data_IF_319500516553
#
_entry.id   IF_319500516553
#
_cell.length_a   1.000
_cell.length_b   1.000
_cell.length_c   1.000
_cell.angle_alpha   90.00
_cell.angle_beta   90.00
_cell.angle_gamma   90.00
#
_symmetry.space_group_name_H-M   'P 1'
#
loop_
_entity.id
_entity.type
_entity.pdbx_description
1 polymer ?
#
# COMPACT_ATOMS: atom_id res chain seq x y z
N UNK A 1 22.54 21.69 -9.74
CA UNK A 1 21.22 22.29 -8.96
C UNK A 1 20.90 20.91 -8.57
N UNK A 2 21.05 20.18 -7.32
CA UNK A 2 19.95 18.96 -6.72
C UNK A 2 18.39 19.34 -6.72
N UNK A 3 17.48 18.91 -7.25
CA UNK A 3 16.25 19.03 -6.75
C UNK A 3 15.84 18.35 -5.40
N UNK A 4 15.12 19.71 -4.29
CA UNK A 4 15.06 19.19 -3.15
C UNK A 4 13.63 18.68 -3.00
N UNK A 5 12.89 18.06 -3.92
CA UNK A 5 11.01 17.80 -4.21
C UNK A 5 11.01 16.46 -3.67
N UNK A 6 11.98 15.53 -3.57
CA UNK A 6 11.30 13.86 -3.02
C UNK A 6 11.39 13.72 -1.76
N UNK A 7 12.25 14.73 -0.56
CA UNK A 7 12.44 14.07 0.29
C UNK A 7 11.24 15.27 1.49
N UNK A 8 10.41 16.20 0.68
CA UNK A 8 9.11 16.86 1.49
C UNK A 8 8.39 16.54 1.30
N UNK A 9 8.04 15.45 0.33
CA UNK A 9 6.51 14.65 -0.31
C UNK A 9 6.29 13.42 0.68
N UNK A 10 7.57 12.56 0.95
CA UNK A 10 7.21 11.56 1.77
C UNK A 10 6.72 12.12 3.71
N UNK A 11 6.44 13.07 4.09
CA UNK A 11 6.40 13.56 5.02
C UNK A 11 4.78 13.88 5.43
N UNK A 12 4.03 13.80 4.01
CA UNK A 12 2.63 14.51 3.93
C UNK A 12 1.43 13.30 3.24
N UNK A 13 1.77 12.18 3.48
CA UNK A 13 0.79 10.91 2.85
C UNK A 13 -0.05 10.71 4.42
N UNK A 14 -1.14 11.70 4.58
CA UNK A 14 -1.87 11.70 5.80
C UNK A 14 -3.03 11.26 5.38
N UNK A 15 -3.42 10.62 4.24
CA UNK A 15 -4.18 10.51 3.65
C UNK A 15 -3.92 8.64 2.13
N UNK A 16 -5.11 8.45 1.88
CA UNK A 16 -4.46 7.10 0.96
C UNK A 16 -4.86 7.78 -0.27
N UNK A 17 -5.46 8.69 -0.66
CA UNK A 17 -5.49 9.72 -2.01
C UNK A 17 -3.65 10.37 -2.05
N UNK A 18 -2.97 10.77 -1.40
CA UNK A 18 -1.32 10.79 -1.23
C UNK A 18 -0.85 10.05 -1.44
N UNK A 19 -1.23 8.75 -1.32
CA UNK A 19 -0.27 7.48 -1.89
C UNK A 19 -0.60 7.29 -3.15
N UNK A 20 -1.90 7.49 -3.74
CA UNK A 20 -2.50 7.35 -4.97
C UNK A 20 -1.66 8.63 -5.85
N UNK A 21 -1.20 9.56 -5.37
CA UNK A 21 -0.34 10.75 -5.86
C UNK A 21 0.91 10.26 -6.58
N UNK A 22 1.27 9.47 -5.11
CA UNK A 22 2.66 9.08 -5.11
C UNK A 22 3.31 8.45 -5.95
N UNK A 23 2.35 7.15 -6.18
CA UNK A 23 2.15 6.17 -7.12
C UNK A 23 2.63 6.91 -8.81
N UNK A 24 1.89 7.91 -9.33
CA UNK A 24 1.93 8.69 -10.31
C UNK A 24 3.23 9.15 -10.67
N UNK A 25 4.19 9.26 -9.78
CA UNK A 25 5.02 10.35 -9.87
C UNK A 25 6.85 9.20 -10.64
N UNK A 26 6.65 8.35 -11.08
CA UNK A 26 7.36 7.34 -11.29
C UNK A 26 7.77 6.48 -12.69
N UNK A 27 9.40 6.30 -13.08
CA UNK A 27 9.46 6.36 -14.44
C UNK A 27 9.60 4.44 -14.30
N UNK A 28 9.09 3.81 -14.67
CA UNK A 28 9.48 2.37 -14.44
C UNK A 28 9.35 1.62 -15.69
N UNK A 29 9.82 0.02 -15.53
CA UNK A 29 9.16 -1.05 -16.23
C UNK A 29 7.74 -0.90 -16.52
N UNK A 30 7.49 -1.72 -17.34
CA UNK A 30 6.12 -1.83 -17.65
C UNK A 30 4.87 -3.04 -16.65
N UNK A 31 5.44 -3.86 -16.01
CA UNK A 31 5.37 -4.45 -14.78
C UNK A 31 4.99 -3.53 -13.42
N UNK A 32 5.84 -2.71 -13.33
CA UNK A 32 6.14 -1.82 -12.22
C UNK A 32 5.33 -0.38 -12.41
N UNK A 33 4.42 -0.15 -13.67
CA UNK A 33 3.55 0.53 -13.78
C UNK A 33 1.96 0.09 -13.79
N UNK A 34 1.91 -1.36 -14.79
CA UNK A 34 0.61 -1.73 -13.57
C UNK A 34 0.42 -2.23 -12.28
N UNK A 35 1.58 -2.87 -11.38
CA UNK A 35 1.18 -2.62 -10.34
C UNK A 35 0.89 -1.25 -9.43
N UNK A 36 1.87 0.15 -10.20
CA UNK A 36 1.23 0.91 -9.34
C UNK A 36 -0.19 1.70 -9.73
N UNK A 37 -0.40 1.07 -10.33
CA UNK A 37 -2.00 1.86 -11.41
C UNK A 37 -3.42 0.47 -10.19
N UNK A 38 -2.45 -0.51 -10.35
CA UNK A 38 -3.49 -1.62 -9.67
C UNK A 38 -3.54 -0.83 -8.17
N UNK A 39 -2.35 -0.68 -7.61
CA UNK A 39 -2.26 0.01 -5.80
C UNK A 39 -2.99 1.39 -6.12
N UNK A 40 -3.27 2.27 -6.84
CA UNK A 40 -3.85 3.43 -7.00
C UNK A 40 -5.37 3.48 -6.87
N UNK A 41 -5.63 2.29 -7.79
CA UNK A 41 -6.49 1.80 -7.51
C UNK A 41 -7.77 1.14 -6.42
N UNK A 42 -6.68 0.26 -6.19
CA UNK A 42 -7.21 -0.20 -4.34
C UNK A 42 -7.13 0.38 -3.73
N UNK A 43 -5.93 1.66 -3.27
CA UNK A 43 -5.99 2.77 -2.45
C UNK A 43 -7.19 3.82 -2.04
N UNK A 44 -7.88 4.21 -3.44
CA UNK A 44 -9.23 4.29 -3.77
C UNK A 44 -9.98 4.40 -3.23
N UNK A 45 -10.39 2.65 -3.50
CA UNK A 45 -11.21 1.87 -2.80
C UNK A 45 -11.72 2.23 -1.72
N UNK A 46 -9.91 2.10 -0.55
CA UNK A 46 -9.77 1.63 0.83
C UNK A 46 -10.18 3.18 1.44
N UNK A 47 -9.81 4.00 1.04
CA UNK A 47 -10.57 5.67 1.35
C UNK A 47 -11.57 5.93 0.82
N UNK A 48 -12.45 5.36 0.08
CA UNK A 48 -13.98 5.88 -0.19
C UNK A 48 -14.64 4.88 0.98
N UNK A 49 -14.08 3.68 1.21
CA UNK A 49 -15.01 3.05 2.24
C UNK A 49 -14.95 3.28 3.65
N UNK A 50 -13.57 3.74 3.78
CA UNK A 50 -13.22 4.65 4.93
C UNK A 50 -14.06 6.04 5.19
N UNK A 51 -14.25 7.01 4.25
CA UNK A 51 -15.09 8.12 4.15
C UNK A 51 -16.15 7.82 4.02
N UNK A 52 -17.27 6.79 3.65
CA UNK A 52 -18.36 6.29 3.54
C UNK A 52 -18.55 5.80 5.07
N UNK A 53 -17.52 4.90 5.75
CA UNK A 53 -17.70 4.47 7.49
C UNK A 53 -17.87 5.98 8.51
N UNK A 54 -16.69 7.10 8.16
CA UNK A 54 -16.76 8.03 8.93
C UNK A 54 -17.47 9.46 8.80
N UNK A 55 -17.61 8.80 7.75
CA UNK A 55 -19.43 10.05 7.12
C UNK A 55 -20.87 9.70 8.05
N UNK A 56 -21.09 8.47 8.47
CA UNK A 56 -22.03 7.90 9.11
C UNK A 56 -23.14 7.49 7.67
N UNK A 57 -22.44 7.05 6.44
CA UNK A 57 -23.36 7.33 5.14
C UNK A 57 -24.34 5.92 5.27
N UNK A 58 -25.45 5.97 4.73
CA UNK A 58 -26.29 4.51 4.38
C UNK A 58 -25.71 3.13 4.61
N UNK A 59 -25.92 2.68 5.63
CA UNK A 59 -25.45 1.03 5.01
C UNK A 59 -25.36 0.26 4.05
N UNK A 60 -26.08 0.50 3.35
CA UNK A 60 -25.99 0.20 1.41
C UNK A 60 -24.82 0.49 0.93
N UNK A 61 -25.03 2.11 0.85
CA UNK A 61 -23.66 2.44 0.32
C UNK A 61 -22.57 1.91 0.68
N UNK A 62 -22.52 1.80 2.32
CA UNK A 62 -20.80 1.02 3.09
C UNK A 62 -20.51 -0.53 2.32
N UNK A 63 -21.81 -1.15 2.33
CA UNK A 63 -22.14 -2.61 1.71
C UNK A 63 -21.25 -2.38 0.17
N UNK A 64 -22.04 -1.79 -0.48
CA UNK A 64 -21.79 -1.56 -1.56
C UNK A 64 -19.63 -1.54 -2.01
N UNK A 65 -19.82 -0.20 -1.66
CA UNK A 65 -17.90 0.00 -1.35
C UNK A 65 -17.37 -1.16 -0.86
N UNK A 66 -17.73 -1.83 -0.05
CA UNK A 66 -17.20 -3.09 0.52
C UNK A 66 -16.90 -4.49 -0.65
N UNK A 67 -18.36 -4.34 -1.21
CA UNK A 67 -17.96 -5.54 -2.10
C UNK A 67 -17.47 -5.23 -3.09
N UNK A 68 -17.25 -4.01 -3.77
CA UNK A 68 -16.37 -3.34 -4.66
C UNK A 68 -14.63 -3.65 -3.94
N UNK A 69 -14.52 -3.36 -3.07
CA UNK A 69 -13.00 -3.45 -2.04
C UNK A 69 -12.50 -4.58 -2.20
N UNK A 70 -13.43 -5.76 -1.77
CA UNK A 70 -13.37 -6.97 -1.24
C UNK A 70 -12.91 -7.74 -3.22
N UNK A 71 -13.53 -7.28 -4.31
CA UNK A 71 -13.29 -7.72 -5.66
C UNK A 71 -12.30 -7.29 -5.88
N UNK A 72 -11.59 -5.96 -5.88
CA UNK A 72 -10.53 -5.58 -6.41
C UNK A 72 -9.16 -6.15 -5.58
N UNK A 73 -9.52 -6.44 -4.34
CA UNK A 73 -8.23 -6.83 -3.26
C UNK A 73 -8.17 -8.04 -3.91
N UNK A 74 -8.93 -9.16 -4.36
CA UNK A 74 -8.95 -10.51 -4.74
C UNK A 74 -8.29 -10.38 -6.17
N UNK A 75 -8.44 -8.87 -7.61
CA UNK A 75 -8.05 -9.20 -8.59
C UNK A 75 -7.04 -8.78 -8.74
N UNK A 76 -6.57 -7.65 -7.75
CA UNK A 76 -5.28 -7.55 -6.89
C UNK A 76 -4.52 -8.75 -6.65
N UNK A 77 -4.58 -9.50 -5.74
CA UNK A 77 -3.80 -10.58 -5.61
C UNK A 77 -3.66 -11.68 -6.86
N UNK A 78 -4.55 -11.62 -7.42
CA UNK A 78 -4.42 -12.32 -9.20
C UNK A 78 -3.15 -11.94 -9.55
N UNK A 79 -3.33 -10.60 -9.95
CA UNK A 79 -2.51 -9.61 -10.77
C UNK A 79 -1.20 -10.14 -10.16
N UNK A 80 -0.65 -10.03 -8.53
CA UNK A 80 0.46 -10.31 -8.16
C UNK A 80 1.25 -11.68 -8.35
N UNK A 81 -0.01 -12.73 -8.99
CA UNK A 81 0.41 -14.13 -9.04
C UNK A 81 0.97 -13.92 -10.67
N UNK A 82 0.51 -12.89 -11.40
CA UNK A 82 0.85 -13.10 -12.57
C UNK A 82 2.09 -12.23 -13.00
N UNK A 83 3.05 -11.75 -11.96
CA UNK A 83 3.98 -11.03 -12.53
C UNK A 83 5.12 -11.71 -13.00
N UNK A 84 6.26 -11.31 -13.33
CA UNK A 84 7.39 -11.75 -13.92
C UNK A 84 8.03 -12.00 -12.71
N UNK A 85 9.48 -13.26 -12.94
CA UNK A 85 9.81 -14.25 -11.97
C UNK A 85 10.68 -13.41 -11.52
N UNK A 86 11.60 -11.81 -12.06
CA UNK A 86 12.12 -10.86 -11.35
C UNK A 86 11.08 -10.45 -9.73
N UNK A 87 10.03 -10.24 -10.14
CA UNK A 87 9.47 -9.74 -8.96
C UNK A 87 9.48 -10.88 -8.10
N UNK A 88 9.02 -11.83 -7.93
CA UNK A 88 8.48 -13.02 -7.36
C UNK A 88 10.00 -13.45 -6.40
N UNK A 89 11.08 -13.15 -7.45
CA UNK A 89 12.79 -13.01 -6.24
C UNK A 89 12.86 -12.21 -4.84
N UNK A 90 11.59 -11.16 -4.88
CA UNK A 90 12.26 -10.38 -3.86
C UNK A 90 11.29 -10.59 -2.82
N UNK A 91 11.77 -10.64 -1.51
CA UNK A 91 11.24 -11.42 -0.05
C UNK A 91 10.29 -10.57 0.45
N UNK A 92 10.26 -8.99 0.00
CA UNK A 92 9.23 -8.26 0.11
C UNK A 92 7.80 -8.43 -0.12
N UNK A 93 8.14 -9.13 -1.79
CA UNK A 93 6.88 -9.32 -2.54
C UNK A 93 5.64 -10.32 -1.81
N UNK A 94 6.37 -11.04 -1.20
CA UNK A 94 6.24 -12.40 -0.26
C UNK A 94 5.20 -11.76 1.01
N UNK A 95 5.94 -10.46 1.85
CA UNK A 95 5.48 -9.98 2.66
C UNK A 95 4.22 -9.21 2.96
N UNK A 96 4.40 -8.66 1.55
CA UNK A 96 3.50 -8.06 0.67
C UNK A 96 1.88 -8.49 0.60
N UNK A 97 1.92 -10.01 -0.10
CA UNK A 97 1.03 -11.20 -0.43
C UNK A 97 0.35 -11.58 0.80
N UNK A 98 1.31 -11.46 2.15
CA UNK A 98 0.76 -11.70 2.99
C UNK A 98 -0.11 -10.82 3.96
N UNK A 99 0.23 -9.24 3.78
CA UNK A 99 -0.42 -8.42 4.41
C UNK A 99 -1.69 -8.24 3.18
N UNK A 100 -1.76 -7.93 1.90
CA UNK A 100 -3.03 -8.34 1.20
C UNK A 100 -4.13 -9.13 1.73
N UNK A 101 -3.25 -10.46 1.61
CA UNK A 101 -4.55 -12.00 2.55
C UNK A 101 -5.07 -11.12 4.10
N UNK A 102 -4.22 -10.60 4.72
CA UNK A 102 -4.69 -9.95 5.89
C UNK A 102 -5.62 -9.00 6.07
N UNK A 103 -5.40 -8.10 5.07
CA UNK A 103 -6.22 -7.10 4.73
C UNK A 103 -7.89 -7.76 4.29
N UNK A 104 -7.25 -8.44 3.21
CA UNK A 104 -9.09 -9.43 2.92
C UNK A 104 -9.38 -9.83 3.81
N UNK A 105 -8.93 -10.31 4.32
CA UNK A 105 -9.60 -11.09 5.77
C UNK A 105 -10.04 -10.16 6.96
N UNK A 106 -9.46 -9.32 7.11
CA UNK A 106 -9.96 -8.04 7.52
C UNK A 106 -11.17 -7.28 6.94
N UNK A 107 -11.39 -7.06 6.14
CA UNK A 107 -12.44 -6.54 5.08
C UNK A 107 -13.77 -7.80 5.25
N UNK A 108 -13.49 -9.19 5.30
CA UNK A 108 -14.56 -10.11 5.36
C UNK A 108 -15.26 -9.83 6.93
N UNK A 109 -14.35 -9.69 7.80
CA UNK A 109 -15.01 -9.75 8.90
C UNK A 109 -15.45 -8.47 9.35
N UNK A 110 -14.93 -7.30 8.83
CA UNK A 110 -15.47 -6.32 9.59
C UNK A 110 -17.10 -5.65 8.34
N UNK A 111 -17.52 -6.44 6.74
CA UNK A 111 -18.22 -6.51 6.24
C UNK A 111 -19.33 -7.47 6.99
N UNK A 112 -18.92 -8.76 8.28
CA UNK A 112 -19.49 -9.56 8.54
C UNK A 112 -20.69 -8.43 9.69
N UNK A 113 -19.35 -7.67 10.58
CA UNK A 113 -19.79 -7.15 11.73
C UNK A 113 -21.18 -6.43 11.46
N UNK A 114 -20.67 -5.44 10.01
CA UNK A 114 -21.93 -4.60 9.68
C UNK A 114 -22.61 -5.51 9.36
N UNK A 115 -22.99 -6.34 8.38
CA UNK A 115 -24.37 -6.88 8.12
C UNK A 115 -25.14 -7.62 9.48
N UNK A 116 -24.30 -8.15 10.77
CA UNK A 116 -24.61 -8.23 11.91
C UNK A 116 -25.05 -7.14 13.04
N UNK A 117 -25.16 -5.88 12.24
CA UNK A 117 -25.22 -4.88 13.38
C UNK A 117 -24.42 -4.96 14.84
N UNK A 118 -23.45 -5.56 14.71
CA UNK A 118 -22.56 -5.80 15.72
C UNK A 118 -21.63 -4.77 16.53
N UNK A 119 -22.16 -4.92 17.78
CA UNK A 119 -21.18 -4.03 18.51
C UNK A 119 -19.58 -4.18 18.35
N UNK A 120 -19.27 -5.06 18.04
CA UNK A 120 -17.69 -5.14 17.49
C UNK A 120 -16.98 -4.18 16.30
N UNK A 121 -18.36 -3.65 15.24
CA UNK A 121 -17.96 -3.29 14.25
C UNK A 121 -17.24 -2.25 14.33
N UNK A 122 -17.16 -1.08 15.34
CA UNK A 122 -16.27 -0.16 14.89
C UNK A 122 -14.72 -0.60 15.11
N UNK A 123 -14.27 -1.66 16.21
CA UNK A 123 -13.25 -2.30 16.44
C UNK A 123 -12.55 -3.40 15.05
N UNK A 124 -14.13 -3.75 14.20
CA UNK A 124 -13.40 -4.87 13.24
C UNK A 124 -12.63 -3.54 11.88
N UNK A 125 -13.14 -2.13 12.05
CA UNK A 125 -13.21 -0.99 11.30
C UNK A 125 -11.56 -0.10 11.59
N UNK A 126 -11.51 -0.13 12.80
CA UNK A 126 -9.92 -0.14 13.18
C UNK A 126 -9.00 -1.16 12.60
N UNK A 127 -8.96 -2.32 12.80
CA UNK A 127 -8.27 -3.25 12.66
C UNK A 127 -8.19 -3.07 11.04
N UNK A 128 -9.44 -3.13 10.61
CA UNK A 128 -9.27 -3.04 8.99
C UNK A 128 -8.04 -1.28 8.51
N UNK A 129 -8.98 -0.78 8.81
CA UNK A 129 -7.60 0.45 8.35
C UNK A 129 -6.04 0.18 9.17
N UNK A 130 -5.96 -0.48 9.91
CA UNK A 130 -4.33 -0.51 10.18
C UNK A 130 -3.73 -1.41 9.03
N UNK A 131 -5.05 -2.19 8.84
CA UNK A 131 -3.97 -3.38 7.99
C UNK A 131 -4.10 -2.62 6.40
N UNK A 132 -4.89 -2.12 5.96
CA UNK A 132 -4.85 -1.07 5.01
C UNK A 132 -3.98 -0.28 4.80
N UNK A 133 -3.39 0.23 5.76
CA UNK A 133 -2.14 1.64 5.87
C UNK A 133 -1.02 -0.06 5.50
N UNK A 134 -0.61 -0.48 6.58
CA UNK A 134 0.31 -1.69 6.55
C UNK A 134 0.03 -2.23 5.16
N UNK A 135 -0.75 -2.42 4.31
CA UNK A 135 -0.44 -3.28 3.20
C UNK A 135 -0.26 -2.22 2.18
N UNK A 136 -0.19 -0.73 2.11
CA UNK A 136 0.32 -0.46 1.00
C UNK A 136 1.56 0.39 1.38
N UNK A 137 1.91 0.80 2.58
CA UNK A 137 2.91 0.91 3.00
C UNK A 137 4.53 -0.82 2.92
N UNK A 138 4.09 -2.16 2.61
CA UNK A 138 4.72 -2.77 2.40
C UNK A 138 4.44 -2.52 0.64
N UNK A 139 3.46 -2.49 -0.01
CA UNK A 139 3.12 -2.46 -1.81
C UNK A 139 4.30 -1.06 -2.10
N UNK A 140 4.76 -0.12 -1.72
CA UNK A 140 5.33 1.04 -1.73
C UNK A 140 6.57 0.45 -1.63
N UNK A 141 7.17 -0.34 -0.21
CA UNK A 141 8.75 -0.88 -0.11
C UNK A 141 8.98 -1.82 -1.54
N UNK A 142 7.91 -2.61 -2.09
CA UNK A 142 7.78 -3.38 -2.92
C UNK A 142 8.42 -2.89 -4.00
N UNK A 143 7.61 -2.03 -4.71
CA UNK A 143 7.99 -1.16 -5.95
C UNK A 143 9.50 -0.39 -5.49
N UNK A 144 9.75 -0.06 -4.47
CA UNK A 144 10.61 0.94 -4.42
C UNK A 144 11.81 -0.34 -4.33
N UNK A 145 12.04 -1.46 -4.33
CA UNK A 145 12.78 -2.24 -4.40
C UNK A 145 13.18 -3.15 -5.41
N UNK A 146 12.02 -2.90 -5.80
CA UNK A 146 12.08 -3.31 -7.38
C UNK A 146 12.96 -2.80 -8.37
N UNK A 147 12.72 -1.26 -8.35
CA UNK A 147 13.36 -0.30 -8.74
C UNK A 147 14.37 -0.07 -8.89
N UNK A 148 14.75 0.01 -7.34
CA UNK A 148 16.31 -0.20 -6.95
C UNK A 148 16.82 -0.98 -7.70
N UNK A 149 16.93 -2.16 -7.60
CA UNK A 149 17.27 -3.79 -8.12
C UNK A 149 17.29 -3.74 -9.59
N UNK A 150 16.29 -2.60 -10.05
CA UNK A 150 16.26 -2.80 -11.95
C UNK A 150 17.58 -2.15 -12.03
N UNK A 151 17.45 -0.67 -11.61
CA UNK A 151 18.83 0.06 -11.71
C UNK A 151 19.79 -0.50 -11.38
N UNK A 152 20.32 -1.20 -10.65
CA UNK A 152 21.90 -1.95 -10.23
C UNK A 152 22.53 -2.46 -11.23
N UNK A 153 21.38 -3.38 -12.12
CA UNK A 153 21.72 -4.35 -12.94
C UNK A 153 21.76 -3.53 -14.37
N UNK A 154 21.31 -1.95 -14.52
CA UNK A 154 21.17 -1.31 -16.04
C UNK A 154 22.51 -0.49 -16.18
N UNK A 155 23.58 -0.20 -14.75
CA UNK A 155 24.19 0.52 -15.14
C UNK A 155 25.70 0.19 -14.05
N UNK A 156 26.87 -0.20 -14.78
CA UNK A 156 27.61 0.10 -13.57
C UNK A 156 28.30 1.52 -13.43
N UNK A 157 27.98 1.92 -12.46
CA UNK A 157 28.29 3.05 -11.57
C UNK A 157 29.02 2.82 -10.49
N UNK A 158 30.06 3.37 -10.17
CA UNK A 158 30.29 3.12 -8.42
C UNK A 158 30.25 3.79 -7.08
N UNK A 159 28.85 4.01 -6.87
CA UNK A 159 28.87 4.77 -6.00
C UNK A 159 28.38 3.39 -4.55
N UNK A 160 28.42 3.45 -3.56
CA UNK A 160 29.16 2.33 -2.69
C UNK A 160 27.63 1.82 -1.96
N UNK A 161 26.41 1.06 -2.15
CA UNK A 161 25.37 0.28 -1.78
C UNK A 161 25.00 0.27 -0.17
N UNK A 162 26.39 0.49 0.56
CA UNK A 162 26.06 0.71 1.78
C UNK A 162 25.79 2.45 2.25
N UNK A 163 26.41 3.35 1.68
CA UNK A 163 25.61 4.63 1.93
C UNK A 163 23.98 4.59 1.53
N UNK A 164 23.48 3.81 0.82
CA UNK A 164 22.02 3.84 0.52
C UNK A 164 21.39 3.58 1.24
N UNK A 165 21.46 1.76 1.98
CA UNK A 165 20.62 1.53 2.77
C UNK A 165 20.98 1.99 3.80
N UNK A 166 22.16 2.23 4.39
CA UNK A 166 21.75 3.40 5.90
C UNK A 166 20.55 4.37 5.63
N UNK A 167 20.70 4.97 4.68
CA UNK A 167 19.58 6.42 4.39
C UNK A 167 17.59 5.58 4.91
N UNK A 168 17.93 4.70 4.36
CA UNK A 168 16.28 4.14 4.01
C UNK A 168 16.15 3.43 5.77
N UNK A 169 17.18 2.90 6.58
CA UNK A 169 16.79 2.16 7.73
C UNK A 169 16.54 3.17 8.53
N UNK A 170 17.35 4.02 8.39
CA UNK A 170 17.30 5.68 9.18
C UNK A 170 15.84 6.17 9.04
N UNK A 171 15.39 6.14 7.65
CA UNK A 171 14.11 6.90 7.53
C UNK A 171 12.33 5.61 7.91
N UNK A 172 12.91 5.02 7.82
CA UNK A 172 11.84 3.47 8.67
C UNK A 172 11.74 3.73 9.87
N UNK A 173 13.16 3.95 11.02
CA UNK A 173 13.52 3.91 12.15
C UNK A 173 12.87 5.47 13.01
N UNK A 174 12.72 6.34 11.96
CA UNK A 174 12.07 7.54 12.17
C UNK A 174 10.90 8.20 11.84
N UNK A 175 10.43 6.95 11.35
CA UNK A 175 9.26 6.81 11.26
C UNK A 175 8.52 6.35 12.31
N UNK A 176 8.76 5.12 12.73
CA UNK A 176 8.50 4.65 14.00
C UNK A 176 8.39 5.09 15.47
N UNK A 177 9.66 6.10 15.32
CA UNK A 177 9.45 7.08 16.44
C UNK A 177 8.99 8.32 16.89
N UNK A 178 8.20 8.65 15.27
CA UNK A 178 7.32 9.60 15.48
C UNK A 178 6.29 9.39 16.01
N UNK A 179 5.48 8.37 15.85
CA UNK A 179 3.91 7.81 16.93
C UNK A 179 3.78 7.48 17.73
N UNK A 180 4.82 7.81 18.69
CA UNK A 180 5.04 7.72 20.23
C UNK A 180 4.88 8.87 21.20
N UNK A 181 4.08 9.97 20.68
CA UNK A 181 3.77 11.12 21.39
C UNK A 181 2.22 11.49 21.15
#
# INVERSE_FOLDING_TARGET
MPDPSSSQLLNTAQSFGDVSRLLREGVADEESRQFRDALTSLSALIEDAAHLRRACADPSAIFWSLEHLKRAAREHQFFLTGLGSAWHALYELGAYQQALKDLRDAIEIWHQALTRQSRSEPACFDAFERLAWRTLGEAMLVIDMYEQGGAMLSEPSPEPAAARRRSMLARLRRWLAGRGR
#
